data_IF_396086301590
#
_entry.id   IF_396086301590
#
_cell.length_a   1.000
_cell.length_b   1.000
_cell.length_c   1.000
_cell.angle_alpha   90.00
_cell.angle_beta   90.00
_cell.angle_gamma   90.00
#
_symmetry.space_group_name_H-M   'P 1'
#
loop_
_entity.id
_entity.type
_entity.pdbx_description
1 polymer ?
#
# COMPACT_ATOMS: atom_id res chain seq x y z
N UNK A 1 -37.41 13.60 -3.41
CA UNK A 1 -36.79 12.43 -2.16
C UNK A 1 -35.70 13.17 -1.67
N UNK A 2 -35.29 12.87 -0.87
CA UNK A 2 -34.47 13.80 0.12
C UNK A 2 -32.58 12.56 -0.38
N UNK A 3 -31.93 13.52 0.20
CA UNK A 3 -30.26 13.15 -0.27
C UNK A 3 -30.18 11.92 0.74
N UNK A 4 -30.83 12.36 2.08
CA UNK A 4 -30.66 11.00 3.29
C UNK A 4 -31.19 9.80 2.87
N UNK A 5 -32.65 9.82 1.97
CA UNK A 5 -33.09 8.57 1.52
C UNK A 5 -32.78 8.42 0.27
N UNK A 6 -32.18 8.95 -0.58
CA UNK A 6 -30.66 8.26 -1.95
C UNK A 6 -29.55 7.64 -1.58
N UNK A 7 -29.07 8.27 -0.33
CA UNK A 7 -27.79 7.68 0.23
C UNK A 7 -28.80 6.02 0.93
N UNK A 8 -29.32 5.76 1.74
CA UNK A 8 -29.73 4.51 2.06
C UNK A 8 -30.13 3.97 0.83
N UNK A 9 -30.79 4.08 -0.11
CA UNK A 9 -31.40 4.05 -0.98
C UNK A 9 -29.99 2.69 -1.54
N UNK A 10 -29.25 3.76 -1.91
CA UNK A 10 -28.06 3.32 -2.67
C UNK A 10 -27.16 2.38 -2.10
N UNK A 11 -26.72 2.45 -0.35
CA UNK A 11 -26.23 1.42 0.70
C UNK A 11 -27.33 0.22 0.56
N UNK A 12 -28.29 0.13 0.57
CA UNK A 12 -29.54 -1.05 0.41
C UNK A 12 -29.07 -1.65 -1.08
N UNK A 13 -28.62 -0.98 -2.08
CA UNK A 13 -28.20 -1.47 -3.43
C UNK A 13 -27.13 -2.31 -3.58
N UNK A 14 -26.10 -1.57 -2.62
CA UNK A 14 -24.62 -2.21 -2.81
C UNK A 14 -23.76 -1.41 -2.93
N UNK A 15 -24.01 0.11 -2.74
CA UNK A 15 -23.26 0.83 -3.23
C UNK A 15 -22.55 1.57 -2.09
N UNK A 16 -21.40 1.60 -1.34
CA UNK A 16 -20.91 1.70 -0.31
C UNK A 16 -20.78 3.67 -0.37
N UNK A 17 -20.55 4.27 -1.62
CA UNK A 17 -19.72 5.10 -1.72
C UNK A 17 -20.48 6.22 -3.20
N UNK A 18 -20.53 7.36 -2.98
CA UNK A 18 -20.77 8.34 -3.67
C UNK A 18 -19.90 9.78 -4.14
N UNK A 19 -19.87 10.32 -4.87
CA UNK A 19 -19.49 11.28 -5.35
C UNK A 19 -20.41 12.68 -5.18
N UNK A 20 -19.68 14.14 -5.05
CA UNK A 20 -20.43 15.09 -5.44
C UNK A 20 -21.26 15.24 -6.70
N UNK A 21 -20.71 14.79 -7.68
CA UNK A 21 -21.08 14.35 -8.87
C UNK A 21 -22.50 13.56 -9.19
N UNK A 22 -22.50 12.54 -8.64
CA UNK A 22 -24.03 11.48 -8.28
C UNK A 22 -24.71 12.26 -8.03
N UNK A 23 -24.26 13.27 -6.45
CA UNK A 23 -25.71 13.81 -6.05
C UNK A 23 -25.81 14.85 -7.05
N UNK A 24 -25.21 15.87 -7.48
CA UNK A 24 -26.06 16.85 -8.46
C UNK A 24 -26.66 16.53 -9.40
N UNK A 25 -25.79 14.85 -10.41
CA UNK A 25 -26.44 14.19 -11.53
C UNK A 25 -28.22 13.60 -10.80
N UNK A 26 -28.01 13.41 -9.86
CA UNK A 26 -29.52 13.27 -8.96
C UNK A 26 -30.33 14.22 -8.51
N UNK A 27 -29.92 15.35 -9.23
CA UNK A 27 -30.57 16.69 -8.81
C UNK A 27 -31.78 16.42 -7.53
N UNK A 28 -30.71 16.73 -6.50
CA UNK A 28 -31.71 16.57 -5.25
C UNK A 28 -31.59 17.58 -4.27
N UNK A 29 -30.89 18.40 -5.14
CA UNK A 29 -30.92 19.68 -4.08
C UNK A 29 -30.82 21.10 -5.00
N UNK A 30 -31.44 22.34 -4.69
CA UNK A 30 -31.58 23.10 -5.34
C UNK A 30 -30.84 24.40 -5.33
N UNK A 31 -29.38 23.91 -4.79
CA UNK A 31 -28.14 25.16 -4.58
C UNK A 31 -27.32 24.27 -4.07
N UNK A 32 -26.23 24.52 -4.39
CA UNK A 32 -24.79 23.97 -4.28
C UNK A 32 -24.58 24.33 -2.55
N UNK A 33 -25.22 25.65 -1.84
CA UNK A 33 -25.15 25.90 -0.86
C UNK A 33 -25.89 24.96 0.38
N UNK A 34 -27.05 24.43 -0.39
CA UNK A 34 -28.16 23.65 0.24
C UNK A 34 -27.13 21.85 0.36
N UNK A 35 -26.28 21.64 -0.84
CA UNK A 35 -25.80 20.25 -0.86
C UNK A 35 -24.80 20.26 0.03
N UNK A 36 -23.58 21.74 0.12
CA UNK A 36 -22.59 21.39 1.41
C UNK A 36 -23.46 21.72 2.53
N UNK A 37 -24.37 22.16 2.81
CA UNK A 37 -24.96 22.19 4.14
C UNK A 37 -25.26 20.42 4.61
N UNK A 38 -25.97 20.20 3.71
CA UNK A 38 -26.33 18.75 3.61
C UNK A 38 -25.41 17.81 4.21
N UNK A 39 -24.26 17.78 3.14
CA UNK A 39 -23.20 16.99 3.22
C UNK A 39 -22.44 17.17 4.70
N UNK A 40 -22.55 18.36 4.77
CA UNK A 40 -21.65 18.56 6.33
C UNK A 40 -22.42 18.15 7.82
N UNK A 41 -24.07 18.24 7.51
CA UNK A 41 -24.81 17.81 8.58
C UNK A 41 -24.86 16.09 8.62
N UNK A 42 -24.56 15.44 7.47
CA UNK A 42 -24.66 14.08 7.49
C UNK A 42 -23.45 13.63 8.04
N UNK A 43 -22.01 14.45 7.57
CA UNK A 43 -20.65 13.85 8.07
C UNK A 43 -20.96 14.29 9.71
N UNK A 44 -21.06 15.23 10.16
CA UNK A 44 -21.46 15.66 11.37
C UNK A 44 -22.19 14.13 12.30
N UNK A 45 -23.02 13.58 11.86
CA UNK A 45 -23.99 12.60 12.34
C UNK A 45 -23.38 11.56 12.08
N UNK A 46 -22.29 11.09 11.92
CA UNK A 46 -21.61 10.11 11.25
C UNK A 46 -22.58 8.39 10.58
N UNK A 47 -23.07 9.82 9.73
CA UNK A 47 -24.06 8.85 8.15
C UNK A 47 -23.02 8.67 6.99
N UNK A 48 -21.95 9.39 6.79
CA UNK A 48 -21.07 9.77 5.58
C UNK A 48 -19.94 9.95 6.22
N UNK A 49 -19.05 9.83 5.49
CA UNK A 49 -17.53 10.21 5.48
C UNK A 49 -16.90 10.59 4.51
N UNK A 50 -16.42 11.65 4.81
CA UNK A 50 -15.05 12.29 3.50
C UNK A 50 -14.40 11.21 3.48
N UNK A 51 -13.85 10.92 2.58
CA UNK A 51 -12.21 10.24 2.43
C UNK A 51 -11.57 10.95 1.37
N UNK A 52 -11.90 11.71 0.10
CA UNK A 52 -11.70 12.14 -0.49
C UNK A 52 -12.18 13.58 -0.64
N UNK A 53 -11.40 14.47 -1.52
CA UNK A 53 -12.37 15.88 -1.79
C UNK A 53 -13.69 15.65 -2.57
N UNK A 54 -14.76 16.09 -2.62
CA UNK A 54 -15.79 14.97 -2.94
C UNK A 54 -16.30 13.82 -3.04
N UNK A 55 -15.87 13.05 -2.58
CA UNK A 55 -16.22 11.64 -2.38
C UNK A 55 -16.19 10.80 -0.84
N UNK A 56 -17.29 10.48 -0.49
CA UNK A 56 -17.90 9.98 0.48
C UNK A 56 -17.98 8.24 0.22
N UNK A 57 -17.87 8.04 1.68
CA UNK A 57 -18.27 6.60 1.77
C UNK A 57 -19.09 6.83 2.84
N UNK A 58 -20.64 6.08 2.39
CA UNK A 58 -21.56 5.75 3.67
C UNK A 58 -21.24 4.89 4.77
N UNK A 59 -21.30 5.30 5.86
CA UNK A 59 -20.88 4.73 7.21
C UNK A 59 -22.15 3.93 7.69
N UNK A 60 -21.10 2.16 7.38
CA UNK A 60 -21.94 0.42 7.39
C UNK A 60 -22.32 0.88 9.11
N UNK A 61 -23.46 0.22 9.70
CA UNK A 61 -23.87 0.57 10.95
C UNK A 61 -22.33 -0.51 11.84
N UNK A 62 -21.46 -0.99 11.72
CA UNK A 62 -20.69 -2.43 11.91
C UNK A 62 -19.70 -0.87 12.38
N UNK A 63 -19.62 0.20 11.58
CA UNK A 63 -18.20 1.22 11.81
C UNK A 63 -18.82 2.52 12.53
N UNK A 64 -20.38 2.56 12.83
CA UNK A 64 -20.48 3.52 13.26
C UNK A 64 -20.14 3.82 14.85
N UNK A 65 -19.50 2.77 15.56
CA UNK A 65 -18.60 3.50 16.79
C UNK A 65 -17.48 3.60 16.59
N UNK A 66 -16.94 2.67 15.53
CA UNK A 66 -16.02 2.98 15.56
C UNK A 66 -15.53 4.36 14.91
N UNK A 67 -16.17 4.96 14.01
CA UNK A 67 -15.65 6.28 14.12
C UNK A 67 -15.15 6.07 12.38
N UNK A 68 -14.33 5.16 11.87
CA UNK A 68 -13.91 5.23 11.15
C UNK A 68 -14.55 4.11 9.87
N UNK A 69 -13.73 4.22 8.69
CA UNK A 69 -14.33 2.97 7.87
C UNK A 69 -13.05 2.75 7.25
N UNK A 70 -12.83 1.34 7.06
CA UNK A 70 -11.36 0.87 6.79
C UNK A 70 -11.03 1.30 5.49
N UNK A 71 -9.58 1.70 4.58
CA UNK A 71 -9.72 1.71 2.90
C UNK A 71 -10.12 1.11 2.37
N UNK A 72 -9.78 -0.14 2.87
CA UNK A 72 -10.20 -1.82 2.07
C UNK A 72 -11.67 -2.05 1.63
N UNK A 73 -12.77 -1.25 2.11
CA UNK A 73 -13.97 -0.91 2.15
C UNK A 73 -14.42 -0.20 0.69
N UNK A 74 -13.28 1.01 0.60
CA UNK A 74 -13.72 1.72 -0.69
C UNK A 74 -12.65 2.66 -1.53
N UNK A 75 -11.35 1.74 -1.30
CA UNK A 75 -10.30 1.93 -2.02
C UNK A 75 -10.48 1.62 -3.56
N UNK A 76 -10.80 0.50 -3.85
CA UNK A 76 -11.15 0.10 -5.22
C UNK A 76 -12.49 1.29 -6.36
N UNK A 77 -13.56 1.41 -5.33
CA UNK A 77 -14.66 2.69 -5.84
C UNK A 77 -13.63 3.69 -5.94
N UNK A 78 -12.95 4.40 -5.07
CA UNK A 78 -12.70 5.61 -4.49
C UNK A 78 -11.13 5.49 -6.54
N UNK A 79 -10.53 4.67 -6.28
CA UNK A 79 -9.54 4.64 -7.57
C UNK A 79 -9.91 4.60 -8.86
N UNK A 80 -11.43 3.74 -8.98
CA UNK A 80 -12.33 3.93 -10.09
C UNK A 80 -12.74 5.28 -10.37
N UNK A 81 -13.10 5.75 -9.48
CA UNK A 81 -13.25 7.58 -9.35
C UNK A 81 -12.28 8.25 -9.68
N UNK A 82 -11.43 8.12 -9.24
CA UNK A 82 -9.95 9.03 -9.83
C UNK A 82 -9.60 8.48 -11.10
N UNK A 83 -9.87 7.52 -11.87
CA UNK A 83 -9.74 6.84 -12.69
C UNK A 83 -8.10 6.68 -12.99
N UNK A 84 -7.27 5.88 -11.69
CA UNK A 84 -6.25 5.70 -11.50
C UNK A 84 -6.11 4.47 -11.69
N UNK A 85 -4.83 3.54 -11.87
CA UNK A 85 -4.63 2.31 -11.41
C UNK A 85 -3.98 2.71 -9.99
N UNK A 86 -3.39 1.19 -9.36
CA UNK A 86 -3.30 1.21 -8.17
C UNK A 86 -2.94 -0.15 -8.08
N UNK A 87 -2.09 0.15 -6.99
CA UNK A 87 -2.08 -1.12 -5.88
C UNK A 87 -2.23 -1.14 -4.32
N UNK A 88 -2.59 -1.74 -3.00
CA UNK A 88 -2.16 -1.50 -1.67
C UNK A 88 -0.97 -2.08 -1.77
N UNK A 89 -0.37 -1.41 -0.79
CA UNK A 89 1.23 -1.94 -1.04
C UNK A 89 1.86 -1.82 0.64
N UNK A 90 3.06 -1.91 0.86
CA UNK A 90 3.65 -1.86 2.41
C UNK A 90 3.34 -3.17 2.96
N UNK A 91 2.90 -2.46 4.47
CA UNK A 91 2.83 -2.81 5.54
C UNK A 91 1.17 -3.17 5.41
N UNK A 92 0.47 -2.46 4.60
CA UNK A 92 -1.01 -2.28 4.49
C UNK A 92 -1.10 -3.68 3.40
N UNK A 93 -0.28 -4.21 2.05
CA UNK A 93 -0.02 -5.16 1.75
C UNK A 93 0.36 -6.77 2.43
N UNK A 94 1.42 -6.39 3.23
CA UNK A 94 2.36 -7.13 4.33
C UNK A 94 0.90 -7.63 5.45
N UNK A 95 0.38 -6.80 5.60
CA UNK A 95 -0.98 -6.85 6.90
C UNK A 95 -2.09 -8.31 5.99
N UNK A 96 -2.54 -7.63 4.83
CA UNK A 96 -3.40 -8.78 3.90
C UNK A 96 -3.12 -9.72 3.28
N UNK A 97 -1.31 -9.91 3.38
CA UNK A 97 -0.94 -11.80 2.78
C UNK A 97 -0.57 -12.21 4.24
N UNK A 98 -0.97 -12.15 5.52
CA UNK A 98 -0.75 -12.06 6.73
C UNK A 98 0.63 -12.40 7.15
N UNK A 99 1.48 -11.76 6.67
CA UNK A 99 2.77 -11.59 7.39
C UNK A 99 3.19 -10.33 8.13
N UNK A 100 2.39 -9.83 8.63
CA UNK A 100 2.09 -8.38 9.72
C UNK A 100 1.36 -8.53 10.94
N UNK A 101 2.07 -8.97 12.01
CA UNK A 101 1.26 -9.15 12.76
C UNK A 101 0.39 -7.74 14.30
N UNK A 102 1.29 -6.47 13.50
CA UNK A 102 0.30 -5.21 13.82
C UNK A 102 -0.36 -4.67 12.88
N UNK A 103 -1.59 -4.31 13.03
CA UNK A 103 -2.23 -3.42 12.51
C UNK A 103 -1.56 -2.06 12.06
N UNK A 104 -1.16 -1.62 10.83
CA UNK A 104 -0.58 -0.57 10.13
C UNK A 104 -1.52 0.44 10.55
N UNK A 105 -1.12 2.00 11.29
CA UNK A 105 -1.95 2.69 11.35
C UNK A 105 -2.42 3.40 10.46
N UNK A 106 -1.65 3.52 9.28
CA UNK A 106 -1.77 3.94 7.92
C UNK A 106 -1.91 2.99 6.57
N UNK A 107 -3.12 3.55 5.97
CA UNK A 107 -2.95 2.59 4.52
C UNK A 107 -2.13 3.30 3.09
N UNK A 108 -1.32 2.03 2.71
CA UNK A 108 -0.34 2.39 1.95
C UNK A 108 -1.24 2.04 0.44
N UNK A 109 -1.09 3.13 -0.26
CA UNK A 109 -1.27 2.98 -1.90
C UNK A 109 -0.64 3.58 -2.83
N UNK A 110 -0.11 2.52 -3.82
CA UNK A 110 0.90 3.21 -5.16
C UNK A 110 -0.06 3.35 -5.91
N UNK A 111 0.12 4.27 -6.78
CA UNK A 111 -0.47 4.81 -7.78
C UNK A 111 0.84 5.24 -8.81
N UNK A 112 0.08 5.97 -9.80
CA UNK A 112 0.83 6.40 -11.08
C UNK A 112 0.98 8.28 -11.12
N UNK A 113 1.92 8.97 -11.26
CA UNK A 113 2.01 10.41 -11.55
C UNK A 113 1.04 10.75 -12.54
N UNK A 114 0.23 12.26 -12.75
CA UNK A 114 0.90 13.12 -11.71
C UNK A 114 0.81 12.95 -10.33
N UNK A 115 0.92 13.66 -8.87
CA UNK A 115 0.45 13.63 -8.02
C UNK A 115 -0.74 14.14 -7.54
N UNK A 116 -1.95 13.67 -6.91
CA UNK A 116 -3.28 14.77 -6.82
C UNK A 116 -3.10 15.05 -5.65
N UNK A 117 -3.79 16.13 -5.20
CA UNK A 117 -3.29 17.00 -3.91
C UNK A 117 -4.16 16.26 -2.95
N UNK A 118 -3.81 15.19 -2.35
CA UNK A 118 -4.38 14.20 -1.53
C UNK A 118 -4.98 15.31 -0.25
N UNK A 119 -5.80 15.42 0.63
CA UNK A 119 -6.67 16.32 1.91
C UNK A 119 -6.78 14.32 2.60
N UNK A 120 -6.21 14.85 3.68
CA UNK A 120 -5.92 13.93 4.63
C UNK A 120 -7.68 13.80 5.43
N UNK A 121 -8.24 13.17 5.73
CA UNK A 121 -9.76 13.11 6.33
C UNK A 121 -9.12 12.47 7.55
N UNK A 122 -9.78 13.33 8.49
CA UNK A 122 -9.62 12.90 9.85
C UNK A 122 -10.00 11.53 10.40
N UNK A 123 -10.31 10.09 9.83
CA UNK A 123 -10.61 8.91 10.09
C UNK A 123 -9.69 7.94 9.66
N UNK A 124 -9.41 8.05 8.32
CA UNK A 124 -8.18 7.03 7.88
C UNK A 124 -7.16 7.60 7.02
N UNK A 125 -6.07 8.31 7.52
CA UNK A 125 -4.63 8.10 6.44
C UNK A 125 -4.29 7.18 5.60
N UNK A 126 -4.46 7.52 4.35
CA UNK A 126 -4.12 7.02 3.21
C UNK A 126 -3.00 7.68 2.72
N UNK A 127 -1.74 6.81 2.81
CA UNK A 127 -0.14 7.09 2.38
C UNK A 127 0.17 7.13 0.83
N UNK A 128 0.07 7.93 0.22
CA UNK A 128 0.00 7.66 -1.23
C UNK A 128 1.70 7.94 -1.67
N UNK A 129 2.06 6.82 -3.00
CA UNK A 129 3.05 6.71 -3.22
C UNK A 129 3.06 6.39 -4.81
N UNK A 130 4.19 6.97 -5.58
CA UNK A 130 3.93 7.04 -6.78
C UNK A 130 5.37 6.65 -7.65
N UNK A 131 4.97 5.77 -8.82
CA UNK A 131 5.27 5.30 -9.52
C UNK A 131 5.24 5.66 -11.10
N UNK A 132 5.70 5.58 -11.51
CA UNK A 132 5.75 5.34 -13.08
C UNK A 132 4.94 5.01 -13.75
N UNK A 133 4.97 3.61 -13.79
CA UNK A 133 4.12 2.77 -14.09
C UNK A 133 4.10 1.30 -13.03
N UNK A 134 2.93 0.91 -12.82
CA UNK A 134 2.66 -0.46 -11.73
C UNK A 134 2.92 -1.70 -12.75
N UNK A 135 3.59 -2.69 -12.20
CA UNK A 135 3.64 -3.40 -12.58
C UNK A 135 2.47 -4.91 -12.61
N UNK A 136 1.60 -4.79 -13.14
CA UNK A 136 0.51 -5.27 -13.80
C UNK A 136 0.53 -6.87 -13.15
N UNK A 137 1.22 -7.40 -13.60
CA UNK A 137 1.44 -9.00 -13.52
C UNK A 137 2.13 -9.53 -11.96
N UNK A 138 2.46 -8.56 -11.17
CA UNK A 138 3.33 -8.54 -9.69
C UNK A 138 1.63 -8.57 -9.04
N UNK A 139 0.79 -7.98 -9.42
CA UNK A 139 -0.68 -7.46 -8.26
C UNK A 139 -1.21 -8.68 -8.16
N UNK A 140 -2.11 -9.05 -7.13
CA UNK A 140 -3.03 -10.05 -7.21
C UNK A 140 -4.49 -9.23 -6.37
N UNK A 141 -5.13 -10.00 -6.69
CA UNK A 141 -6.63 -9.56 -6.12
C UNK A 141 -6.80 -10.27 -4.64
N UNK A 142 -7.66 -9.62 -3.84
CA UNK A 142 -7.73 -9.99 -2.40
C UNK A 142 -9.53 -9.52 -2.43
N UNK A 143 -10.60 -10.60 -1.66
CA UNK A 143 -11.18 -10.11 -1.11
C UNK A 143 -12.00 -9.00 0.10
N UNK A 144 -12.79 -8.34 -0.25
CA UNK A 144 -13.01 -7.34 0.92
C UNK A 144 -14.57 -7.20 1.09
N UNK A 145 -15.04 -6.72 1.85
CA UNK A 145 -16.09 -6.50 2.66
C UNK A 145 -17.40 -5.81 1.31
N UNK A 146 -16.82 -5.21 0.36
CA UNK A 146 -18.01 -4.61 -0.48
C UNK A 146 -16.94 -4.96 -1.95
N UNK A 147 -16.35 -5.65 -2.00
CA UNK A 147 -15.61 -6.40 -3.28
C UNK A 147 -14.70 -7.35 -3.45
N UNK A 148 -13.40 -6.90 -4.61
CA UNK A 148 -12.30 -7.13 -4.39
C UNK A 148 -11.49 -5.63 -4.08
N UNK A 149 -10.31 -6.00 -3.84
CA UNK A 149 -9.34 -5.00 -4.07
C UNK A 149 -7.76 -5.52 -4.62
N UNK A 150 -6.45 -4.63 -5.17
CA UNK A 150 -5.79 -4.95 -5.50
C UNK A 150 -4.40 -4.82 -5.14
N UNK A 151 -3.64 -5.74 -4.61
CA UNK A 151 -2.78 -6.02 -3.92
C UNK A 151 -1.13 -6.21 -4.49
N UNK A 152 -0.21 -5.91 -4.03
CA UNK A 152 1.28 -6.49 -4.25
C UNK A 152 1.30 -7.96 -3.92
N UNK A 153 2.10 -9.01 -4.89
CA UNK A 153 2.19 -10.13 -4.28
C UNK A 153 3.42 -9.98 -3.49
N UNK A 154 3.86 -11.12 -2.57
CA UNK A 154 5.12 -11.24 -1.94
C UNK A 154 6.45 -10.48 -2.27
N UNK A 155 6.72 -10.80 -3.00
CA UNK A 155 7.82 -10.10 -3.58
C UNK A 155 7.87 -8.93 -4.05
N UNK A 156 6.93 -8.35 -4.73
CA UNK A 156 6.72 -6.52 -5.00
C UNK A 156 6.58 -6.26 -3.16
N UNK A 157 5.83 -6.77 -2.83
CA UNK A 157 5.52 -6.31 -1.14
C UNK A 157 6.94 -6.38 0.15
N UNK A 158 7.92 -7.40 -0.44
CA UNK A 158 9.35 -7.11 -0.14
C UNK A 158 10.49 -6.15 -0.88
N UNK A 159 10.03 -6.24 -1.98
CA UNK A 159 10.62 -4.85 -2.71
C UNK A 159 10.41 -3.44 -2.35
N UNK A 160 8.62 -3.08 -1.88
CA UNK A 160 8.14 -2.13 -1.80
C UNK A 160 8.65 -1.57 -0.27
N UNK A 161 8.73 -3.30 0.54
CA UNK A 161 9.19 -2.43 2.36
C UNK A 161 10.36 -1.87 2.43
N UNK A 162 11.68 -2.89 1.33
CA UNK A 162 13.15 -2.09 1.21
C UNK A 162 12.95 -0.82 0.63
N UNK A 163 12.60 -0.57 -0.10
CA UNK A 163 12.78 0.49 -1.34
C UNK A 163 12.38 1.97 -0.29
N UNK A 164 11.03 1.59 0.33
CA UNK A 164 10.62 2.90 1.26
C UNK A 164 10.42 2.70 2.85
N UNK A 165 11.86 1.48 3.08
CA UNK A 165 12.14 1.62 4.48
C UNK A 165 12.02 2.56 5.52
N UNK A 166 11.97 3.67 5.36
CA UNK A 166 12.07 5.16 5.72
C UNK A 166 10.49 5.09 6.18
N UNK A 167 9.75 4.48 5.50
CA UNK A 167 8.43 4.92 5.79
C UNK A 167 7.39 4.40 6.76
N UNK A 168 8.11 2.85 7.07
CA UNK A 168 7.85 1.88 7.34
C UNK A 168 8.29 1.36 8.92
N UNK A 169 9.52 2.07 9.79
CA UNK A 169 10.20 2.24 11.03
C UNK A 169 11.37 1.54 10.58
N UNK A 170 11.88 1.53 9.16
CA UNK A 170 13.00 0.84 9.50
C UNK A 170 13.48 -0.35 8.63
N UNK A 171 14.65 -1.14 8.53
CA UNK A 171 14.78 -2.05 7.87
C UNK A 171 14.82 -3.68 9.24
N UNK A 172 15.02 -2.94 10.18
CA UNK A 172 14.45 -3.71 11.49
C UNK A 172 13.08 -4.74 11.36
N UNK A 173 12.20 -3.18 11.19
CA UNK A 173 11.44 -3.50 10.90
C UNK A 173 10.88 -4.43 9.67
N UNK A 174 11.25 -4.15 8.82
CA UNK A 174 11.41 -4.49 7.71
C UNK A 174 11.86 -5.81 7.49
N UNK A 175 12.92 -5.93 8.13
CA UNK A 175 13.41 -7.77 8.41
C UNK A 175 12.07 -8.44 9.18
N UNK A 176 11.89 -8.15 10.03
CA UNK A 176 10.85 -8.90 10.78
C UNK A 176 9.71 -9.13 10.28
N UNK A 177 9.31 -8.42 9.48
CA UNK A 177 8.25 -8.74 8.46
C UNK A 177 8.21 -10.01 7.49
N UNK A 178 9.75 -10.05 7.08
CA UNK A 178 10.42 -10.35 5.86
C UNK A 178 10.61 -11.91 6.63
N UNK A 179 10.53 -12.57 7.81
CA UNK A 179 10.71 -13.76 8.55
C UNK A 179 9.41 -14.80 8.00
N UNK A 180 8.23 -13.84 7.96
CA UNK A 180 6.90 -14.60 7.83
C UNK A 180 6.62 -14.67 6.12
N UNK A 181 6.82 -13.32 5.58
CA UNK A 181 6.85 -13.13 4.06
C UNK A 181 7.45 -14.27 3.50
N UNK A 182 8.68 -14.27 3.74
CA UNK A 182 9.51 -15.25 3.10
C UNK A 182 8.50 -16.22 2.64
N UNK A 183 8.08 -17.47 3.28
CA UNK A 183 7.66 -18.20 2.58
C UNK A 183 6.30 -18.22 1.91
N UNK A 184 5.98 -17.12 1.68
CA UNK A 184 5.46 -16.70 0.31
C UNK A 184 5.63 -16.71 -0.94
N UNK A 185 6.93 -16.01 -0.80
CA UNK A 185 7.75 -15.44 -2.37
C UNK A 185 8.49 -16.76 -2.99
N UNK A 186 8.42 -16.56 -4.22
CA UNK A 186 8.56 -17.49 -5.09
C UNK A 186 9.39 -16.51 -6.10
N UNK A 187 10.64 -16.47 -6.16
CA UNK A 187 11.05 -15.93 -7.07
C UNK A 187 11.02 -15.82 -8.19
N UNK A 188 11.12 -17.21 -8.97
CA UNK A 188 11.07 -17.74 -9.88
C UNK A 188 9.86 -16.96 -10.66
N UNK A 189 8.84 -17.19 -10.11
CA UNK A 189 7.58 -17.34 -10.46
C UNK A 189 7.77 -15.64 -10.63
N UNK A 190 8.13 -14.64 -9.22
CA UNK A 190 7.43 -12.95 -8.96
C UNK A 190 8.60 -11.88 -9.55
N UNK A 191 9.88 -12.83 -9.72
CA UNK A 191 10.70 -11.85 -10.44
C UNK A 191 10.98 -11.31 -11.73
N UNK A 192 10.44 -11.94 -12.63
CA UNK A 192 10.72 -11.38 -14.25
C UNK A 192 9.92 -10.26 -13.94
N UNK A 193 8.24 -10.37 -14.14
CA UNK A 193 7.66 -9.00 -13.79
C UNK A 193 8.34 -7.61 -12.95
N UNK A 194 8.67 -7.85 -12.13
CA UNK A 194 9.38 -7.01 -10.80
C UNK A 194 10.46 -6.16 -11.42
N UNK A 195 11.53 -6.94 -12.56
CA UNK A 195 12.87 -6.89 -13.05
C UNK A 195 13.18 -5.07 -13.45
N UNK A 196 12.10 -4.61 -14.54
CA UNK A 196 11.93 -3.67 -14.81
C UNK A 196 11.16 -2.10 -14.12
N UNK A 197 10.36 -2.42 -13.24
CA UNK A 197 10.09 -1.90 -12.07
C UNK A 197 10.83 -1.42 -10.66
N UNK A 198 11.78 -2.33 -10.33
CA UNK A 198 12.70 -2.38 -9.33
C UNK A 198 13.94 -1.99 -9.50
N UNK A 199 14.50 -0.95 -8.74
CA UNK A 199 16.02 -0.48 -8.75
C UNK A 199 16.84 -1.63 -8.70
N UNK A 200 18.02 -1.98 -9.05
CA UNK A 200 18.99 -2.75 -8.61
C UNK A 200 19.20 -3.06 -7.28
N UNK A 201 19.50 -2.14 -6.53
CA UNK A 201 19.97 -2.18 -5.41
C UNK A 201 19.23 -1.85 -4.44
N UNK A 202 17.76 -2.07 -4.44
CA UNK A 202 16.49 -2.56 -3.81
C UNK A 202 16.61 -4.25 -3.59
N UNK A 203 16.92 -4.60 -4.51
CA UNK A 203 17.25 -6.25 -5.34
C UNK A 203 18.76 -6.70 -3.98
N UNK A 204 19.61 -5.63 -4.43
CA UNK A 204 21.00 -5.89 -3.32
C UNK A 204 20.68 -6.06 -2.02
N UNK A 205 19.65 -4.74 -1.59
CA UNK A 205 19.19 -4.93 -0.21
C UNK A 205 19.10 -6.19 0.66
N UNK A 206 17.64 -6.57 -0.22
CA UNK A 206 16.20 -7.41 -0.09
C UNK A 206 17.41 -8.73 0.34
N UNK A 207 18.24 -9.38 -1.09
CA UNK A 207 19.07 -10.38 -0.78
C UNK A 207 19.99 -10.04 0.48
N UNK A 208 20.33 -9.44 0.50
CA UNK A 208 21.37 -9.19 1.96
C UNK A 208 20.31 -9.65 3.15
N UNK A 209 19.54 -8.84 3.36
CA UNK A 209 18.32 -8.75 4.43
C UNK A 209 18.02 -10.88 4.61
N UNK A 210 17.33 -11.05 3.75
CA UNK A 210 17.12 -12.40 3.19
C UNK A 210 18.22 -13.46 3.90
N UNK A 211 19.65 -12.99 3.17
CA UNK A 211 20.58 -14.07 3.30
C UNK A 211 20.87 -14.16 4.83
N UNK A 212 21.21 -12.96 5.61
CA UNK A 212 21.90 -12.73 6.66
C UNK A 212 21.53 -12.29 7.80
N UNK A 213 20.17 -11.93 7.71
CA UNK A 213 19.26 -11.76 8.99
C UNK A 213 18.47 -12.32 9.16
N UNK A 214 17.51 -12.81 7.72
CA UNK A 214 16.22 -13.21 8.07
C UNK A 214 16.54 -14.75 7.94
N UNK A 215 17.84 -15.37 7.16
CA UNK A 215 18.49 -17.18 7.20
C UNK A 215 17.63 -17.31 6.14
N UNK A 216 17.28 -16.70 5.35
CA UNK A 216 16.50 -17.77 3.73
C UNK A 216 17.13 -17.56 3.00
N UNK A 217 18.37 -18.94 3.10
CA UNK A 217 19.56 -18.58 2.00
C UNK A 217 18.94 -19.20 0.57
N UNK A 218 18.18 -19.90 0.24
CA UNK A 218 17.65 -20.88 -1.03
C UNK A 218 17.39 -19.77 -1.75
N UNK A 219 16.01 -18.60 -0.79
CA UNK A 219 15.42 -17.36 -1.44
C UNK A 219 16.33 -16.82 -2.08
N UNK A 220 17.44 -16.39 -1.46
CA UNK A 220 18.49 -15.18 -1.67
C UNK A 220 19.26 -16.14 -2.42
N UNK A 221 19.80 -17.06 -2.95
CA UNK A 221 20.17 -17.62 -3.93
C UNK A 221 19.70 -17.35 -5.09
N UNK A 222 18.16 -17.63 -4.94
CA UNK A 222 17.54 -17.57 -6.33
C UNK A 222 17.20 -16.02 -7.15
N UNK A 223 17.18 -15.16 -6.01
CA UNK A 223 17.37 -14.18 -6.27
C UNK A 223 18.42 -13.73 -6.77
N UNK A 224 19.77 -14.18 -6.61
CA UNK A 224 20.95 -13.54 -7.03
C UNK A 224 21.15 -14.46 -8.36
N UNK A 225 20.84 -15.04 -8.91
CA UNK A 225 20.91 -16.25 -10.20
C UNK A 225 19.87 -15.32 -10.84
N UNK A 226 18.70 -14.65 -10.51
CA UNK A 226 18.08 -14.21 -11.20
C UNK A 226 18.88 -12.84 -11.63
N UNK A 227 19.27 -11.99 -10.76
CA UNK A 227 20.23 -10.60 -10.98
C UNK A 227 21.01 -10.97 -11.63
N UNK A 228 22.34 -12.04 -11.57
CA UNK A 228 23.52 -12.30 -12.23
C UNK A 228 22.84 -12.18 -14.03
N UNK A 229 21.50 -13.25 -14.12
CA UNK A 229 21.43 -13.17 -15.84
C UNK A 229 21.01 -12.23 -16.14
N UNK A 230 19.51 -11.25 -15.45
CA UNK A 230 19.03 -10.07 -15.91
C UNK A 230 20.21 -8.73 -15.87
N UNK A 231 20.86 -8.45 -15.39
CA UNK A 231 21.84 -7.26 -15.02
C UNK A 231 23.24 -7.82 -15.00
N UNK A 232 23.82 -6.77 -15.48
CA UNK A 232 25.28 -6.89 -15.60
C UNK A 232 26.10 -6.57 -13.65
N UNK A 233 27.01 -6.34 -14.04
CA UNK A 233 27.86 -6.06 -12.66
C UNK A 233 27.05 -5.24 -11.49
N UNK A 234 27.19 -5.63 -9.95
CA UNK A 234 26.60 -4.69 -8.85
C UNK A 234 28.07 -4.18 -9.02
N UNK A 235 27.38 -2.39 -8.22
CA UNK A 235 28.29 -1.70 -7.39
C UNK A 235 28.14 -1.90 -5.93
N UNK A 236 28.99 -1.46 -5.37
CA UNK A 236 28.68 -1.20 -3.36
C UNK A 236 27.57 0.01 -3.35
N UNK A 237 27.01 -0.55 -2.82
CA UNK A 237 25.63 0.68 -2.11
C UNK A 237 25.30 0.60 -0.51
N UNK A 238 25.30 1.52 -0.12
CA UNK A 238 24.78 1.50 1.69
C UNK A 238 23.84 0.16 1.80
N UNK A 239 23.42 -0.36 2.80
CA UNK A 239 22.69 -0.99 3.12
C UNK A 239 21.01 -0.31 3.57
N UNK A 240 21.34 1.12 4.21
CA UNK A 240 20.60 1.69 4.53
C UNK A 240 20.75 3.17 3.89
N UNK A 241 19.72 4.19 3.57
CA UNK A 241 20.24 5.53 3.00
C UNK A 241 20.00 6.53 4.22
N UNK A 242 19.55 5.76 5.55
CA UNK A 242 19.07 6.64 6.86
C UNK A 242 20.22 7.01 7.72
N UNK A 243 21.52 6.09 7.54
CA UNK A 243 22.82 6.35 8.22
C UNK A 243 24.20 6.97 7.53
N UNK A 244 25.05 7.44 7.54
CA UNK A 244 26.29 7.17 7.03
C UNK A 244 26.65 6.16 6.55
N UNK A 245 27.23 6.17 5.24
CA UNK A 245 27.84 5.10 4.53
C UNK A 245 28.89 4.80 5.06
N UNK A 246 29.10 3.34 5.46
CA UNK A 246 30.32 2.42 6.10
C UNK A 246 30.66 1.29 5.15
N UNK A 247 32.00 2.25 4.23
CA UNK A 247 32.43 1.54 3.40
C UNK A 247 33.75 0.61 3.97
N UNK A 248 33.93 0.52 5.37
CA UNK A 248 34.80 -0.73 6.01
C UNK A 248 33.92 -1.88 5.96
N UNK A 249 33.53 -1.93 6.30
CA UNK A 249 32.35 -3.33 6.45
C UNK A 249 30.94 -3.33 5.43
N UNK A 250 31.53 -4.69 4.69
CA UNK A 250 31.05 -4.74 3.36
C UNK A 250 30.61 -5.89 3.40
N UNK A 251 29.51 -6.37 2.56
CA UNK A 251 29.13 -7.64 1.97
C UNK A 251 29.63 -7.84 0.27
N UNK A 252 30.48 -8.87 0.17
CA UNK A 252 31.17 -9.33 -1.19
C UNK A 252 29.99 -9.47 -1.88
N UNK A 253 29.30 -10.40 -1.64
CA UNK A 253 28.19 -10.94 -2.65
C UNK A 253 27.10 -10.07 -3.33
N UNK A 254 26.35 -9.10 -2.12
CA UNK A 254 25.42 -8.24 -2.68
C UNK A 254 25.62 -7.32 -2.92
N UNK A 255 27.24 -6.49 -2.47
CA UNK A 255 27.85 -5.39 -2.68
C UNK A 255 27.58 -4.59 -2.03
N UNK A 256 26.97 -4.90 -0.60
CA UNK A 256 26.20 -3.79 0.43
C UNK A 256 27.54 -3.44 1.38
N UNK A 257 27.40 -1.98 1.65
CA UNK A 257 28.22 -1.38 2.91
C UNK A 257 26.98 -1.77 4.09
N UNK A 258 27.32 -2.26 5.01
CA UNK A 258 26.64 -2.38 6.06
C UNK A 258 26.91 -1.45 7.04
N UNK A 259 26.33 -0.57 6.87
CA UNK A 259 26.24 0.98 7.44
C UNK A 259 25.23 1.10 8.61
N UNK A 260 23.99 0.14 8.75
CA UNK A 260 23.55 0.14 9.73
C UNK A 260 23.31 -1.49 10.17
N UNK A 261 22.69 -1.67 11.68
CA UNK A 261 22.54 -3.26 12.59
C UNK A 261 21.53 -3.09 12.02
N UNK A 262 21.04 -4.54 11.93
CA UNK A 262 19.41 -4.77 11.59
C UNK A 262 19.30 -5.76 13.01
N UNK A 263 18.24 -5.54 14.07
CA UNK A 263 17.73 -6.55 14.79
C UNK A 263 16.43 -7.11 14.27
N UNK A 264 16.17 -7.97 14.17
CA UNK A 264 14.71 -8.59 14.31
C UNK A 264 13.94 -8.57 15.64
N UNK A 265 12.46 -8.42 16.13
CA UNK A 265 11.99 -8.17 17.07
C UNK A 265 11.53 -9.84 17.40
N UNK A 266 11.69 -10.23 18.55
CA UNK A 266 11.03 -11.24 19.21
C UNK A 266 9.63 -11.21 19.14
N UNK A 267 9.06 -11.81 17.86
CA UNK A 267 7.65 -12.43 17.57
C UNK A 267 7.24 -13.37 18.85
#
# INVERSE_FOLDING_TARGET
MTLQKWIEDRAIHGFPTFSVEDVRAADLCSSEQILQNELSRLSSNKTIASVYRGYYVIIPTQYVLRGSVPATYYIDQLMSYLQKPYYVCMLSAAELLGAAHQRPQQFSVMTTFPKRRVVSTRNVTIDWYYRDGLPEEALITKNTETGTIRISNPLLTAADLVQYQQHVGGLSRVATILEELSEQIDINKQFTPLATYVKKVVWQRLGYILENVVGEKNLADDLYEQLRTSSGYFKYQPLSTSAEDNPSSRDSRWKININVEIETDDI
#
